data_IF_750159030681
#
_entry.id   IF_750159030681
#
_cell.length_a   1.000
_cell.length_b   1.000
_cell.length_c   1.000
_cell.angle_alpha   90.00
_cell.angle_beta   90.00
_cell.angle_gamma   90.00
#
_symmetry.space_group_name_H-M   'P 1'
#
loop_
_entity.id
_entity.type
_entity.pdbx_description
1 polymer ?
#
# COMPACT_ATOMS: atom_id res chain seq x y z
N UNK A 1 11.78 -3.64 -10.35
CA UNK A 1 11.25 -2.66 -9.61
C UNK A 1 11.17 -1.01 -9.60
N UNK A 2 10.25 -0.31 -9.43
CA UNK A 2 10.60 1.17 -10.05
C UNK A 2 11.31 1.85 -9.23
N UNK A 3 12.65 2.79 -9.54
CA UNK A 3 12.80 3.26 -8.53
C UNK A 3 12.12 4.71 -8.03
N UNK A 4 11.23 4.96 -8.32
CA UNK A 4 10.27 5.79 -7.51
C UNK A 4 9.41 5.03 -6.05
N UNK A 5 9.54 3.96 -6.10
CA UNK A 5 9.11 3.00 -4.34
C UNK A 5 9.95 3.80 -3.64
N UNK A 6 11.43 4.17 -3.65
CA UNK A 6 12.16 4.74 -2.29
C UNK A 6 11.57 6.32 -2.18
N UNK A 7 10.67 6.76 -3.23
CA UNK A 7 10.09 8.06 -2.97
C UNK A 7 8.98 8.08 -1.70
N UNK A 8 8.45 6.78 -2.11
CA UNK A 8 7.16 6.76 -0.77
C UNK A 8 8.00 6.82 0.49
N UNK A 9 8.78 6.20 1.10
CA UNK A 9 9.07 6.24 2.27
C UNK A 9 8.57 4.94 3.18
N UNK A 10 8.70 4.13 2.34
CA UNK A 10 7.90 2.01 2.62
C UNK A 10 8.95 2.00 3.34
N UNK A 11 8.45 0.66 5.17
CA UNK A 11 9.72 -0.09 5.35
C UNK A 11 10.17 -0.31 4.58
N UNK A 12 10.88 -1.68 4.68
CA UNK A 12 12.13 -2.39 4.30
C UNK A 12 11.29 -3.40 3.76
N UNK A 13 10.19 -4.41 4.81
CA UNK A 13 9.40 -5.21 4.51
C UNK A 13 8.66 -4.92 3.64
N UNK A 14 7.72 -4.00 3.43
CA UNK A 14 7.01 -3.60 2.56
C UNK A 14 7.72 -3.34 1.24
N UNK A 15 9.00 -2.52 0.90
CA UNK A 15 9.71 -2.76 0.00
C UNK A 15 10.04 -4.62 -0.57
N UNK A 16 10.25 -5.33 0.09
CA UNK A 16 10.79 -6.68 -0.13
C UNK A 16 9.18 -7.19 -0.56
N UNK A 17 8.28 -7.35 0.28
CA UNK A 17 7.44 -7.68 0.04
C UNK A 17 6.31 -7.10 -1.83
N UNK A 18 6.16 -5.77 -1.93
CA UNK A 18 5.75 -5.53 -2.91
C UNK A 18 7.22 -6.03 -4.52
N UNK A 19 8.19 -6.23 -4.11
CA UNK A 19 9.46 -6.48 -5.22
C UNK A 19 8.73 -7.82 -5.40
N UNK A 20 8.53 -8.92 -4.41
CA UNK A 20 8.46 -10.43 -4.67
C UNK A 20 6.98 -10.17 -5.40
N UNK A 21 5.82 -9.42 -5.16
CA UNK A 21 4.63 -9.14 -5.88
C UNK A 21 4.61 -8.66 -7.24
N UNK A 22 5.78 -8.19 -7.50
CA UNK A 22 6.04 -7.81 -8.74
C UNK A 22 6.31 -8.68 -9.85
N UNK A 23 7.04 -9.49 -9.31
CA UNK A 23 7.97 -10.81 -9.94
C UNK A 23 6.99 -11.87 -10.02
N UNK A 24 6.16 -11.85 -9.57
CA UNK A 24 5.17 -13.35 -9.75
C UNK A 24 4.05 -12.53 -10.29
N UNK A 25 3.40 -11.40 -10.99
CA UNK A 25 2.53 -11.12 -11.22
C UNK A 25 2.30 -11.44 -12.47
N UNK A 26 0.96 -11.20 -13.00
CA UNK A 26 0.97 -11.50 -14.93
C UNK A 26 0.48 -10.43 -15.00
N UNK A 27 1.28 -10.19 -16.21
CA UNK A 27 1.79 -8.89 -16.97
C UNK A 27 0.45 -8.27 -17.52
N UNK A 28 -0.92 -9.49 -18.01
CA UNK A 28 -1.66 -8.75 -19.03
C UNK A 28 -2.98 -8.35 -17.71
N UNK A 29 -2.28 -8.91 -16.47
CA UNK A 29 -3.46 -8.63 -15.49
C UNK A 29 -3.35 -7.91 -14.08
N UNK A 30 -2.05 -7.81 -14.35
CA UNK A 30 -1.27 -7.34 -12.75
C UNK A 30 -1.42 -7.65 -11.39
N UNK A 31 -2.12 -8.94 -11.59
CA UNK A 31 -3.04 -9.51 -10.66
C UNK A 31 -1.89 -10.61 -10.39
N UNK A 32 -1.59 -11.26 -8.58
CA UNK A 32 -1.41 -12.60 -8.59
C UNK A 32 -2.15 -12.98 -7.38
N UNK A 33 -2.13 -14.25 -6.92
CA UNK A 33 -2.94 -14.59 -5.44
C UNK A 33 -1.82 -15.74 -4.70
N UNK A 34 -0.80 -15.09 -4.12
CA UNK A 34 0.20 -16.20 -3.37
C UNK A 34 -0.52 -15.81 -2.08
N UNK A 35 -0.24 -17.05 -1.40
CA UNK A 35 -0.30 -16.98 0.54
C UNK A 35 0.47 -16.47 0.88
N UNK A 36 -0.32 -15.71 2.14
CA UNK A 36 0.82 -14.95 3.10
C UNK A 36 1.80 -16.38 3.63
N UNK A 37 1.90 -17.14 3.66
CA UNK A 37 2.96 -18.57 3.71
C UNK A 37 3.83 -18.81 2.88
N UNK A 38 3.14 -17.90 1.51
CA UNK A 38 4.09 -18.59 0.07
C UNK A 38 4.91 -17.34 0.11
N UNK A 39 4.28 -15.64 0.42
CA UNK A 39 5.28 -14.47 0.71
C UNK A 39 6.25 -14.74 1.48
N UNK A 40 5.66 -15.08 2.56
CA UNK A 40 6.83 -15.42 3.80
C UNK A 40 7.93 -16.16 3.43
N UNK A 41 7.69 -17.15 2.42
CA UNK A 41 8.73 -18.30 2.85
C UNK A 41 9.78 -17.37 1.42
N UNK A 42 9.34 -17.01 0.72
CA UNK A 42 9.96 -15.63 -0.35
C UNK A 42 10.86 -15.00 0.13
N UNK A 43 10.01 -14.36 1.23
CA UNK A 43 11.10 -12.92 1.89
C UNK A 43 11.74 -13.17 3.00
N UNK A 44 11.84 -14.75 3.29
CA UNK A 44 11.93 -14.68 4.78
C UNK A 44 11.20 -13.88 6.32
N UNK A 45 10.16 -13.71 5.98
CA UNK A 45 9.11 -13.49 6.85
C UNK A 45 8.33 -14.04 7.53
N UNK A 46 7.62 -14.21 8.45
CA UNK A 46 6.60 -14.86 9.47
C UNK A 46 5.28 -14.02 8.21
N UNK A 47 4.26 -14.90 8.69
CA UNK A 47 2.71 -15.12 7.93
C UNK A 47 2.24 -13.42 8.54
N UNK A 48 2.30 -13.55 10.18
CA UNK A 48 1.75 -11.90 10.40
C UNK A 48 2.73 -10.65 10.14
N UNK A 49 4.32 -11.11 10.11
CA UNK A 49 4.48 -10.00 9.68
C UNK A 49 4.38 -9.39 7.69
N UNK A 50 4.23 -10.54 6.77
CA UNK A 50 4.09 -10.33 5.85
C UNK A 50 2.28 -9.24 5.85
N UNK A 51 1.44 -10.29 6.60
CA UNK A 51 0.40 -9.31 6.68
C UNK A 51 0.23 -7.74 6.90
N UNK A 52 1.15 -7.63 7.98
CA UNK A 52 1.52 -5.96 8.12
C UNK A 52 1.99 -4.99 6.98
N UNK A 53 2.71 -5.70 6.36
CA UNK A 53 3.29 -5.18 5.11
C UNK A 53 2.53 -5.38 4.13
N UNK A 54 1.81 -6.04 3.96
CA UNK A 54 0.07 -6.25 2.73
C UNK A 54 -0.76 -5.04 3.21
N UNK A 55 -1.33 -4.84 4.71
CA UNK A 55 -1.56 -3.42 4.74
C UNK A 55 -1.18 -2.41 4.26
N UNK A 56 0.21 -2.27 4.99
CA UNK A 56 1.24 -0.95 4.62
C UNK A 56 1.16 -0.44 2.61
N UNK A 57 1.46 -1.37 2.19
CA UNK A 57 1.15 -1.56 0.47
C UNK A 57 -0.31 -1.16 0.12
N UNK A 58 -0.81 -1.66 0.51
CA UNK A 58 -2.42 -1.37 0.31
C UNK A 58 -3.32 0.01 1.23
N UNK A 59 -2.85 0.33 2.18
CA UNK A 59 -2.57 1.72 2.74
C UNK A 59 -2.05 2.89 1.89
N UNK A 60 -0.73 2.64 1.53
CA UNK A 60 -0.28 3.43 0.09
C UNK A 60 -1.09 3.54 -0.96
N UNK A 61 -1.62 2.79 -1.65
CA UNK A 61 -2.44 2.76 -3.01
C UNK A 61 -1.37 1.72 -3.94
N UNK A 62 -0.53 0.63 -3.16
CA UNK A 62 0.54 0.33 -4.34
C UNK A 62 -0.80 -0.89 -5.01
N UNK A 63 -0.91 -1.42 -3.96
CA UNK A 63 -1.97 -2.68 -4.29
C UNK A 63 -3.21 -2.44 -4.01
N UNK A 64 -4.16 -3.49 -4.53
CA UNK A 64 -5.43 -3.77 -4.29
C UNK A 64 -5.43 -5.06 -3.87
N UNK A 65 -6.36 -5.44 -2.40
CA UNK A 65 -6.39 -6.84 -2.38
C UNK A 65 -8.00 -7.11 -2.18
N UNK A 66 -8.43 -8.47 -2.44
CA UNK A 66 -9.85 -9.29 -2.74
C UNK A 66 -9.77 -10.37 -2.53
N UNK A 67 -10.56 -10.40 -1.04
CA UNK A 67 -10.87 -12.08 -1.37
C UNK A 67 -11.61 -13.22 -1.82
N UNK A 68 -10.91 -14.03 -2.13
CA UNK A 68 -11.62 -14.98 -3.16
C UNK A 68 -12.32 -16.28 -2.66
N UNK A 69 -13.43 -16.59 -2.86
CA UNK A 69 -14.22 -17.77 -1.81
C UNK A 69 -14.07 -18.91 -3.09
N UNK A 70 -13.58 -20.38 -2.49
CA UNK A 70 -13.57 -21.31 -3.66
C UNK A 70 -14.34 -22.08 -3.27
N UNK A 71 -15.55 -22.71 -3.81
CA UNK A 71 -16.59 -23.79 -3.81
C UNK A 71 -15.51 -25.32 -3.57
N UNK A 72 -15.71 -26.01 -2.65
CA UNK A 72 -15.15 -27.02 -2.77
C UNK A 72 -16.16 -28.34 -2.89
N UNK A 73 -15.68 -29.29 -3.89
CA UNK A 73 -16.65 -30.56 -4.07
C UNK A 73 -17.42 -30.33 -3.32
N UNK A 74 -17.94 -30.78 -1.29
CA UNK A 74 -18.94 -30.86 -0.92
C UNK A 74 -19.86 -29.75 -0.92
N UNK A 75 -19.87 -28.94 -1.84
CA UNK A 75 -20.61 -27.40 -1.95
C UNK A 75 -20.05 -26.47 -0.83
N UNK A 76 -19.13 -26.41 0.04
CA UNK A 76 -19.05 -25.53 1.24
C UNK A 76 -17.76 -24.37 0.47
N UNK A 77 -18.26 -23.23 1.29
CA UNK A 77 -17.37 -22.05 0.74
C UNK A 77 -16.16 -21.60 1.44
N UNK A 78 -15.36 -22.07 0.81
CA UNK A 78 -13.73 -21.70 1.83
C UNK A 78 -13.15 -20.48 1.24
N UNK A 79 -12.72 -19.78 2.41
CA UNK A 79 -11.72 -18.85 1.93
C UNK A 79 -10.60 -19.28 1.19
N UNK A 80 -10.21 -18.38 -0.27
CA UNK A 80 -8.97 -18.69 -1.02
C UNK A 80 -8.31 -17.86 -0.89
N UNK A 81 -7.18 -17.82 -1.25
CA UNK A 81 -6.08 -17.20 -0.96
C UNK A 81 -6.59 -15.49 -1.32
N UNK A 82 -5.59 -14.60 -1.22
CA UNK A 82 -5.73 -12.81 -1.46
C UNK A 82 -5.66 -13.00 -2.94
N UNK A 83 -6.44 -12.41 -3.84
CA UNK A 83 -6.01 -11.56 -5.30
C UNK A 83 -5.34 -10.08 -5.00
N UNK A 84 -4.20 -10.38 -5.75
CA UNK A 84 -3.13 -9.15 -5.50
C UNK A 84 -3.66 -8.11 -6.87
N UNK A 85 -3.95 -6.75 -6.87
CA UNK A 85 -3.83 -5.92 -7.93
C UNK A 85 -3.27 -5.38 -7.66
N UNK A 86 -1.77 -4.59 -8.75
CA UNK A 86 -0.78 -4.31 -8.36
C UNK A 86 -1.04 -2.48 -8.91
N UNK A 87 -1.00 -1.71 -8.13
CA UNK A 87 -1.59 -0.09 -9.08
C UNK A 87 -0.52 0.32 -9.96
N UNK A 88 -0.77 1.29 -10.87
CA UNK A 88 0.12 2.13 -11.12
C UNK A 88 0.66 2.71 -10.25
N UNK A 89 2.34 2.99 -10.34
CA UNK A 89 3.27 3.57 -9.37
C UNK A 89 2.99 5.10 -9.12
N UNK A 90 2.68 5.35 -10.46
CA UNK A 90 2.33 7.11 -10.74
C UNK A 90 1.03 7.37 -9.76
N UNK A 91 0.23 6.29 -9.27
CA UNK A 91 -1.18 7.26 -8.57
C UNK A 91 -0.71 6.83 -7.35
N UNK A 92 -0.01 6.38 -6.82
CA UNK A 92 0.71 6.43 -5.61
C UNK A 92 2.05 7.84 -5.12
N UNK A 93 2.21 7.81 -6.15
CA UNK A 93 3.46 9.21 -6.21
C UNK A 93 2.10 10.43 -6.04
N UNK A 94 1.64 10.42 -6.86
CA UNK A 94 0.45 11.88 -7.33
C UNK A 94 0.01 12.00 -5.62
N UNK A 95 -0.45 10.77 -4.61
CA UNK A 95 -0.93 10.96 -3.80
C UNK A 95 -0.48 10.95 -2.50
N UNK A 96 0.69 10.59 -2.69
CA UNK A 96 1.72 11.12 -1.32
C UNK A 96 1.75 12.62 -1.31
N UNK A 97 2.45 12.66 -2.72
CA UNK A 97 3.01 14.87 -2.97
C UNK A 97 1.08 14.79 -2.61
N UNK A 98 -0.16 15.19 -2.97
CA UNK A 98 -0.93 15.28 -2.40
C UNK A 98 -0.86 15.92 -0.98
N UNK A 99 -0.85 14.55 -0.41
CA UNK A 99 -0.92 14.32 1.21
C UNK A 99 -0.02 16.02 1.31
N UNK A 100 1.34 15.45 0.86
CA UNK A 100 2.21 16.44 1.80
C UNK A 100 2.19 18.33 1.32
N UNK A 101 1.60 18.46 -0.06
CA UNK A 101 0.51 19.50 -0.20
C UNK A 101 -0.12 20.50 0.71
N UNK A 102 -1.35 19.07 1.06
CA UNK A 102 -2.09 19.93 1.84
C UNK A 102 -1.54 19.90 3.30
N UNK A 103 -0.48 18.82 3.79
CA UNK A 103 0.09 19.56 4.93
C UNK A 103 0.64 20.39 4.95
N UNK A 104 1.05 20.83 3.91
CA UNK A 104 1.94 22.65 3.41
C UNK A 104 0.65 23.68 3.42
N UNK A 105 -0.28 23.45 2.67
CA UNK A 105 -1.56 24.33 2.94
C UNK A 105 -1.27 24.22 4.15
N UNK A 106 -2.23 23.54 5.18
CA UNK A 106 -2.97 23.62 6.72
C UNK A 106 -1.59 24.31 7.12
N UNK A 107 -0.42 24.28 7.19
CA UNK A 107 0.57 24.76 8.12
C UNK A 107 0.27 26.54 7.79
N UNK A 108 0.62 26.78 6.37
CA UNK A 108 0.04 27.88 5.85
C UNK A 108 -1.12 28.95 6.56
N UNK A 109 -2.08 27.88 6.65
CA UNK A 109 -3.62 28.44 6.93
C UNK A 109 -2.97 28.78 8.57
N UNK A 110 -2.92 27.97 9.12
CA UNK A 110 -2.65 27.93 10.40
C UNK A 110 -1.86 29.49 10.86
N UNK A 111 -0.48 29.65 9.95
CA UNK A 111 0.53 30.80 9.91
C UNK A 111 -0.78 32.27 9.97
N UNK A 112 -1.43 32.19 9.20
CA UNK A 112 -2.41 33.41 8.17
C UNK A 112 -3.11 33.44 10.00
N UNK A 113 -3.78 32.45 10.27
CA UNK A 113 -4.51 32.74 11.85
C UNK A 113 -3.89 33.31 12.73
N UNK A 114 -2.99 32.46 13.50
CA UNK A 114 -2.22 33.09 14.18
C UNK A 114 -1.52 34.94 14.00
N UNK A 115 -1.19 35.24 12.87
CA UNK A 115 -0.89 36.73 12.20
C UNK A 115 -1.93 38.04 12.81
N UNK A 116 -3.53 36.68 12.07
CA UNK A 116 -4.71 37.65 12.75
C UNK A 116 -4.73 37.73 13.71
N UNK A 117 -5.16 37.09 14.85
CA UNK A 117 -4.91 36.63 16.31
C UNK A 117 -3.74 37.85 16.78
N UNK A 118 -2.19 37.71 16.44
CA UNK A 118 -1.67 38.76 16.47
C UNK A 118 -1.79 40.46 16.63
N UNK A 119 -2.10 40.49 15.42
CA UNK A 119 -3.21 41.94 14.87
C UNK A 119 -4.30 42.59 15.49
N UNK A 120 -4.68 41.50 16.38
CA UNK A 120 -6.45 41.98 16.74
C UNK A 120 -5.89 41.71 18.28
N UNK A 121 -4.83 41.59 19.13
CA UNK A 121 -4.58 41.52 20.59
C UNK A 121 -3.91 42.48 20.84
N UNK A 122 -4.44 43.96 20.53
CA UNK A 122 -3.58 45.18 20.70
C UNK A 122 -4.58 45.51 21.95
#
# INVERSE_FOLDING_TARGET
MPNEIYQLRLSHGAIAVYGYLLRIEDRRTYQCHPSYATIGKAVGMSRNTVRKYVQELEERGLIRTERTSIITRDGRKQNGSLLYTILPIQFSIDQFYQRQLDAVDRAKERQRVARRMEQTSV
#
